data_IF_675395354313
#
_entry.id   IF_675395354313
#
_cell.length_a   1.000
_cell.length_b   1.000
_cell.length_c   1.000
_cell.angle_alpha   90.00
_cell.angle_beta   90.00
_cell.angle_gamma   90.00
#
_symmetry.space_group_name_H-M   'P 1'
#
loop_
_entity.id
_entity.type
_entity.pdbx_description
1 polymer ?
#
# COMPACT_ATOMS: atom_id res chain seq x y z
N UNK A 1 -14.14 16.29 16.04
CA UNK A 1 -12.26 15.74 16.27
C UNK A 1 -11.95 15.14 14.97
N UNK A 2 -11.65 15.68 13.76
CA UNK A 2 -11.54 14.72 12.11
C UNK A 2 -10.38 13.82 12.61
N UNK A 3 -10.53 12.77 12.69
CA UNK A 3 -9.42 11.52 12.03
C UNK A 3 -9.20 10.90 10.98
N UNK A 4 -7.39 10.79 11.27
CA UNK A 4 -6.83 10.78 9.57
C UNK A 4 -7.63 9.51 9.36
N UNK A 5 -8.11 9.21 8.28
CA UNK A 5 -8.53 8.00 7.61
C UNK A 5 -7.84 7.07 6.57
N UNK A 6 -6.43 7.54 6.44
CA UNK A 6 -5.13 6.84 5.62
C UNK A 6 -3.94 6.32 6.51
N UNK A 7 -4.14 5.71 7.53
CA UNK A 7 -2.83 5.15 8.36
C UNK A 7 -2.93 3.64 7.94
N UNK A 8 -1.74 3.21 7.79
CA UNK A 8 -0.81 2.07 7.63
C UNK A 8 -1.85 0.88 8.78
N UNK A 9 -1.70 0.30 8.11
CA UNK A 9 -2.46 -0.92 9.32
C UNK A 9 -1.85 -2.39 8.90
N UNK A 10 -2.17 -3.63 9.61
CA UNK A 10 -1.56 -4.43 9.51
C UNK A 10 -2.22 -5.18 8.57
N UNK A 11 -2.68 -5.20 7.58
CA UNK A 11 -3.79 -5.89 6.51
C UNK A 11 -2.65 -6.54 5.42
N UNK A 12 -2.57 -7.37 5.39
CA UNK A 12 -2.45 -8.19 4.10
C UNK A 12 -2.70 -7.56 2.53
N UNK A 13 -1.64 -6.90 2.21
CA UNK A 13 -1.58 -6.68 0.31
C UNK A 13 -1.45 -7.57 -0.61
N UNK A 14 -1.20 -8.93 -0.25
CA UNK A 14 -1.65 -9.98 -0.91
C UNK A 14 -2.71 -10.54 -0.87
N UNK A 15 -3.76 -10.62 0.50
CA UNK A 15 -5.31 -10.90 0.57
C UNK A 15 -5.56 -9.17 -0.02
N UNK A 16 -5.36 -8.21 -0.25
CA UNK A 16 -6.18 -7.26 -0.75
C UNK A 16 -6.26 -7.32 -2.36
N UNK A 17 -4.77 -7.93 -2.81
CA UNK A 17 -4.64 -8.30 -4.38
C UNK A 17 -5.89 -9.28 -4.56
N UNK A 18 -5.80 -10.68 -3.92
CA UNK A 18 -6.38 -11.55 -3.98
C UNK A 18 -8.08 -11.60 -3.68
N UNK A 19 -8.04 -10.33 -3.29
CA UNK A 19 -9.84 -10.29 -3.06
C UNK A 19 -10.25 -9.62 -4.98
N UNK A 20 -9.52 -9.08 -5.55
CA UNK A 20 -10.09 -8.81 -6.73
C UNK A 20 -10.66 -9.59 -7.71
N UNK A 21 -11.79 -9.56 -7.77
CA UNK A 21 -12.52 -10.84 -9.03
C UNK A 21 -12.16 -10.72 -10.31
N UNK A 22 -11.38 -10.20 -10.71
CA UNK A 22 -10.49 -9.72 -11.72
C UNK A 22 -9.01 -10.58 -12.53
N UNK A 23 -8.55 -11.72 -12.65
CA UNK A 23 -7.36 -12.43 -12.49
C UNK A 23 -6.73 -11.26 -13.36
N UNK A 24 -6.76 -10.27 -14.90
CA UNK A 24 -5.74 -9.75 -15.37
C UNK A 24 -5.21 -8.97 -14.75
N UNK A 25 -6.43 -8.04 -13.68
CA UNK A 25 -5.45 -7.16 -12.73
C UNK A 25 -5.11 -7.29 -11.79
N UNK A 26 -5.14 -8.64 -11.04
CA UNK A 26 -4.66 -9.39 -9.81
C UNK A 26 -3.12 -9.34 -10.78
N UNK A 27 -3.24 -10.04 -11.63
CA UNK A 27 -1.38 -10.18 -12.56
C UNK A 27 -0.64 -9.00 -12.27
N UNK A 28 -1.76 -7.66 -13.12
CA UNK A 28 -0.80 -6.41 -12.92
C UNK A 28 -0.95 -5.87 -12.01
N UNK A 29 -1.35 -5.83 -10.87
CA UNK A 29 -1.41 -5.34 -9.36
C UNK A 29 -0.11 -6.54 -9.00
N UNK A 30 0.09 -7.63 -8.98
CA UNK A 30 1.52 -8.38 -8.16
C UNK A 30 2.61 -7.77 -9.11
N UNK A 31 2.65 -7.40 -10.51
CA UNK A 31 3.53 -6.83 -11.38
C UNK A 31 4.23 -5.48 -11.18
N UNK A 32 3.12 -4.17 -10.26
CA UNK A 32 3.23 -3.24 -10.20
C UNK A 32 4.20 -3.27 -9.06
N UNK A 33 3.50 -4.25 -7.85
CA UNK A 33 3.99 -4.21 -6.73
C UNK A 33 5.08 -5.01 -6.67
N UNK A 34 5.75 -6.00 -7.29
CA UNK A 34 7.21 -6.43 -7.57
C UNK A 34 8.28 -4.53 -7.74
N UNK A 35 7.40 -4.43 -9.24
CA UNK A 35 8.12 -2.97 -9.90
C UNK A 35 8.57 -1.77 -8.72
N UNK A 36 7.45 -1.23 -8.31
CA UNK A 36 7.58 -0.51 -7.08
C UNK A 36 8.29 -0.51 -5.64
N UNK A 37 8.29 -2.41 -5.46
CA UNK A 37 9.15 -2.53 -4.03
C UNK A 37 10.96 -2.37 -4.52
N UNK A 38 10.91 -3.08 -6.34
CA UNK A 38 12.46 -3.13 -6.41
C UNK A 38 12.57 -1.39 -6.79
N UNK A 39 11.74 -0.50 -7.12
CA UNK A 39 12.90 0.63 -7.44
C UNK A 39 12.77 1.54 -6.04
N UNK A 40 11.49 1.55 -4.79
CA UNK A 40 11.73 2.28 -3.66
C UNK A 40 12.67 1.71 -2.72
N UNK A 41 12.80 0.05 -2.60
CA UNK A 41 13.56 -0.19 -1.53
C UNK A 41 12.66 -0.84 -0.78
N UNK A 42 11.01 -0.24 -0.53
CA UNK A 42 10.87 -0.20 0.30
C UNK A 42 9.56 -1.78 0.31
N UNK A 43 9.16 -2.14 1.51
CA UNK A 43 7.94 -3.14 1.64
C UNK A 43 7.03 -2.63 1.48
N UNK A 44 5.49 -3.33 0.44
CA UNK A 44 4.16 -2.49 0.19
C UNK A 44 3.96 -2.64 1.58
N UNK A 45 2.84 -2.15 1.96
CA UNK A 45 2.19 -1.76 3.04
C UNK A 45 0.72 -1.20 2.96
N UNK A 46 -0.27 -1.83 3.64
CA UNK A 46 -1.69 -1.85 3.19
C UNK A 46 -2.02 -0.28 4.08
N UNK A 47 -2.60 1.02 3.73
CA UNK A 47 -2.95 2.05 4.38
C UNK A 47 -4.74 2.39 4.16
N UNK A 48 -5.21 2.42 4.91
CA UNK A 48 -6.38 2.52 5.51
C UNK A 48 -7.39 0.96 4.21
N UNK A 49 -8.26 1.56 3.88
CA UNK A 49 -9.24 0.30 3.44
C UNK A 49 -8.85 -0.51 2.01
N UNK A 50 -8.14 0.54 1.09
CA UNK A 50 -8.12 0.58 -0.08
C UNK A 50 -6.87 0.67 -1.09
N UNK A 51 -5.93 1.07 -0.20
CA UNK A 51 -4.65 1.69 -0.73
C UNK A 51 -3.54 0.45 -0.80
N UNK A 52 -2.56 0.61 -1.15
CA UNK A 52 -1.36 0.11 -0.70
C UNK A 52 -0.16 1.34 -1.13
N UNK A 53 0.35 1.59 -0.13
CA UNK A 53 1.45 2.29 0.20
C UNK A 53 3.17 1.93 -0.03
N UNK A 54 4.10 2.86 -0.13
CA UNK A 54 5.38 2.14 -0.41
C UNK A 54 6.16 3.28 0.40
N UNK A 55 7.07 2.95 1.87
CA UNK A 55 7.42 3.90 2.50
C UNK A 55 6.47 4.97 3.63
N UNK A 56 6.81 5.64 4.50
CA UNK A 56 6.22 6.47 5.26
C UNK A 56 7.64 7.85 5.73
N UNK A 57 7.32 8.95 5.34
CA UNK A 57 7.46 9.67 5.65
C UNK A 57 7.11 10.70 6.95
N UNK A 58 7.60 11.27 7.95
CA UNK A 58 7.05 11.75 9.31
C UNK A 58 7.67 13.22 8.61
N UNK A 59 6.86 14.44 8.67
CA UNK A 59 7.52 15.26 8.71
C UNK A 59 7.89 15.75 9.87
N UNK A 60 9.12 16.50 9.88
CA UNK A 60 8.84 17.24 11.18
C UNK A 60 8.95 18.76 10.84
N UNK A 61 8.01 19.83 11.60
CA UNK A 61 7.94 20.52 11.99
C UNK A 61 9.08 21.40 12.91
N UNK A 62 9.55 22.24 12.74
CA UNK A 62 10.68 22.65 13.97
C UNK A 62 9.98 23.73 14.61
N UNK A 63 8.83 23.76 14.41
CA UNK A 63 8.02 24.67 15.68
C UNK A 63 7.74 23.97 16.85
#
# INVERSE_FOLDING_TARGET
>A
MSTIKTVVNNDSVADFINSVPDEIKKNDSFALLELFARITGEKPKMWGPSIIGFGQYHYKSEK
#
